data_IF_611224124804
#
_entry.id   IF_611224124804
#
_cell.length_a   1.000
_cell.length_b   1.000
_cell.length_c   1.000
_cell.angle_alpha   90.00
_cell.angle_beta   90.00
_cell.angle_gamma   90.00
#
_symmetry.space_group_name_H-M   'P 1'
#
loop_
_entity.id
_entity.type
_entity.pdbx_description
1 polymer ?
#
# COMPACT_ATOMS: atom_id res chain seq x y z
N UNK A 1 18.20 -28.91 -35.71
CA UNK A 1 18.54 -28.85 -33.48
C UNK A 1 19.67 -29.38 -33.55
N UNK A 2 20.66 -29.88 -33.94
CA UNK A 2 22.29 -29.77 -33.85
C UNK A 2 23.15 -28.77 -33.86
N UNK A 3 22.24 -27.88 -34.87
CA UNK A 3 23.30 -26.42 -34.88
C UNK A 3 23.62 -25.29 -34.14
N UNK A 4 22.25 -25.38 -32.92
CA UNK A 4 22.50 -24.40 -31.73
C UNK A 4 23.61 -24.52 -30.28
N UNK A 5 23.78 -26.18 -30.44
CA UNK A 5 24.32 -26.66 -29.53
C UNK A 5 25.83 -26.50 -29.37
N UNK A 6 26.59 -26.16 -30.73
CA UNK A 6 27.65 -25.48 -31.23
C UNK A 6 28.24 -24.04 -30.28
N UNK A 7 27.41 -23.01 -29.90
CA UNK A 7 27.74 -21.76 -29.51
C UNK A 7 27.17 -21.79 -28.06
N UNK A 8 27.04 -22.50 -27.20
CA UNK A 8 25.95 -22.41 -25.66
C UNK A 8 27.14 -23.68 -24.93
N UNK A 9 28.85 -22.67 -24.39
CA UNK A 9 29.25 -23.63 -23.10
C UNK A 9 27.93 -23.87 -22.15
N UNK A 10 27.61 -25.21 -21.70
CA UNK A 10 27.11 -25.37 -20.53
C UNK A 10 28.17 -25.43 -19.44
N UNK A 11 28.60 -24.13 -18.90
CA UNK A 11 29.15 -23.63 -18.14
C UNK A 11 28.30 -24.16 -16.21
N UNK A 12 28.18 -25.66 -16.21
CA UNK A 12 27.88 -26.47 -14.76
C UNK A 12 28.73 -25.35 -13.88
N UNK A 13 27.84 -25.30 -12.73
CA UNK A 13 28.27 -24.27 -11.53
C UNK A 13 29.81 -24.48 -10.92
N UNK A 14 30.36 -23.61 -10.45
CA UNK A 14 31.55 -23.87 -9.90
C UNK A 14 31.45 -22.40 -8.86
N UNK A 15 30.70 -22.82 -7.78
CA UNK A 15 30.37 -22.52 -6.40
C UNK A 15 30.77 -24.20 -5.65
N UNK A 16 31.96 -24.93 -5.40
CA UNK A 16 32.35 -24.80 -4.01
C UNK A 16 33.70 -25.57 -4.85
N UNK A 17 34.26 -25.10 -5.17
CA UNK A 17 36.27 -25.26 -4.53
C UNK A 17 36.77 -24.01 -3.81
N UNK A 18 37.35 -24.49 -2.83
CA UNK A 18 38.53 -23.41 -2.10
C UNK A 18 39.51 -22.93 -2.91
N UNK A 19 39.71 -22.84 -4.47
CA UNK A 19 40.80 -22.55 -4.91
C UNK A 19 40.62 -21.26 -5.93
N UNK A 20 41.19 -19.91 -5.61
CA UNK A 20 40.95 -18.81 -6.44
C UNK A 20 41.59 -18.80 -7.90
N UNK A 21 40.17 -18.16 -8.65
CA UNK A 21 39.71 -18.75 -9.75
C UNK A 21 40.47 -18.33 -11.33
N UNK A 22 42.20 -17.84 -10.77
CA UNK A 22 42.89 -16.97 -11.71
C UNK A 22 44.10 -18.61 -12.17
N UNK A 23 43.95 -19.73 -11.90
CA UNK A 23 45.14 -20.10 -11.95
C UNK A 23 45.29 -21.47 -12.82
N UNK A 24 44.01 -21.92 -13.25
CA UNK A 24 44.07 -23.26 -14.24
C UNK A 24 44.26 -22.74 -15.84
N UNK A 25 44.97 -23.36 -16.34
CA UNK A 25 45.65 -23.07 -17.60
C UNK A 25 44.06 -23.10 -18.84
N UNK A 26 43.14 -23.82 -18.83
CA UNK A 26 42.30 -23.50 -19.33
C UNK A 26 41.63 -22.12 -19.46
N UNK A 27 42.02 -21.31 -18.20
CA UNK A 27 40.89 -19.98 -17.51
C UNK A 27 41.68 -18.94 -18.64
N UNK A 28 43.40 -19.57 -17.92
CA UNK A 28 44.49 -18.21 -19.39
C UNK A 28 44.14 -18.56 -20.73
N UNK A 29 43.89 -19.64 -20.90
CA UNK A 29 43.76 -19.68 -22.39
C UNK A 29 42.25 -19.33 -22.89
N UNK A 30 41.16 -19.42 -22.73
CA UNK A 30 40.05 -18.55 -22.68
C UNK A 30 39.94 -17.04 -22.73
N UNK A 31 40.76 -16.56 -22.04
CA UNK A 31 40.69 -15.21 -21.30
C UNK A 31 42.12 -14.70 -22.24
N UNK A 32 43.01 -15.51 -22.90
CA UNK A 32 44.09 -15.21 -24.21
C UNK A 32 43.28 -15.30 -25.71
N UNK A 33 42.52 -16.43 -25.78
CA UNK A 33 41.11 -16.33 -26.34
C UNK A 33 40.40 -15.06 -27.04
N UNK A 34 39.84 -14.80 -26.01
CA UNK A 34 38.64 -13.59 -26.08
C UNK A 34 39.48 -12.47 -26.12
N UNK A 35 40.96 -11.83 -25.89
CA UNK A 35 41.59 -11.20 -26.19
C UNK A 35 41.68 -11.20 -27.59
N UNK A 36 42.28 -11.87 -27.88
CA UNK A 36 42.63 -12.15 -29.72
C UNK A 36 40.76 -11.61 -30.74
N UNK A 37 40.32 -12.09 -29.94
CA UNK A 37 38.73 -11.97 -30.54
C UNK A 37 38.74 -10.30 -30.14
N UNK A 38 38.94 -9.64 -29.21
CA UNK A 38 38.57 -8.40 -29.09
C UNK A 38 39.45 -7.56 -29.61
N UNK A 39 40.76 -7.87 -30.66
CA UNK A 39 42.32 -7.47 -30.94
C UNK A 39 40.88 -7.69 -32.59
N UNK A 40 40.76 -8.37 -33.09
CA UNK A 40 40.32 -8.52 -34.61
C UNK A 40 39.20 -7.78 -34.58
N UNK A 41 38.36 -7.45 -33.75
CA UNK A 41 36.97 -6.36 -33.67
C UNK A 41 37.24 -4.79 -33.56
N UNK A 42 38.16 -4.67 -32.51
CA UNK A 42 39.06 -3.30 -32.53
C UNK A 42 39.50 -3.21 -34.07
N UNK A 43 40.34 -4.15 -34.62
CA UNK A 43 41.34 -3.68 -35.84
C UNK A 43 40.04 -3.36 -36.95
N UNK A 44 38.84 -4.55 -36.79
CA UNK A 44 38.01 -3.98 -38.22
C UNK A 44 37.31 -2.66 -38.24
N UNK A 45 36.36 -2.62 -36.58
CA UNK A 45 36.39 -1.31 -36.32
C UNK A 45 37.43 0.19 -36.91
N UNK A 46 38.55 0.12 -36.37
CA UNK A 46 39.62 1.23 -37.41
C UNK A 46 38.92 1.19 -38.32
N UNK A 47 39.49 -0.20 -38.97
CA UNK A 47 38.86 0.22 -40.78
C UNK A 47 38.02 0.04 -41.08
N UNK A 48 37.12 0.37 -40.40
CA UNK A 48 35.83 0.63 -40.95
C UNK A 48 35.42 2.44 -40.67
N UNK A 49 35.81 2.62 -39.58
CA UNK A 49 35.82 4.60 -39.20
C UNK A 49 36.68 5.05 -40.32
N UNK A 50 38.51 4.55 -40.12
CA UNK A 50 38.89 4.90 -41.74
C UNK A 50 38.21 5.09 -42.70
N UNK A 51 37.36 4.19 -43.07
CA UNK A 51 36.83 3.94 -44.91
C UNK A 51 35.75 5.02 -44.96
N UNK A 52 35.08 5.53 -43.32
CA UNK A 52 34.11 5.98 -43.48
C UNK A 52 34.57 7.69 -43.51
N UNK A 53 35.90 8.02 -42.71
CA UNK A 53 36.54 9.44 -42.94
C UNK A 53 37.30 9.54 -44.35
N UNK A 54 37.58 8.68 -44.71
CA UNK A 54 37.73 9.01 -46.08
C UNK A 54 36.27 9.42 -47.41
N UNK A 55 35.61 8.77 -47.19
CA UNK A 55 34.09 9.00 -47.74
C UNK A 55 33.34 10.04 -47.43
N UNK A 56 33.67 10.96 -46.16
CA UNK A 56 32.52 11.61 -45.67
C UNK A 56 32.79 12.84 -46.70
N UNK A 57 33.06 13.16 -47.57
CA UNK A 57 32.69 14.19 -48.61
C UNK A 57 31.76 13.64 -49.69
N UNK A 58 31.28 12.53 -49.78
CA UNK A 58 30.27 11.79 -50.96
C UNK A 58 28.78 12.27 -49.86
N UNK A 59 27.95 12.17 -50.78
CA UNK A 59 26.37 12.35 -50.54
C UNK A 59 26.11 11.16 -49.68
N UNK A 60 24.73 11.68 -49.18
CA UNK A 60 25.02 10.45 -48.19
C UNK A 60 24.52 8.75 -48.56
N UNK A 61 23.73 9.12 -49.78
CA UNK A 61 22.86 7.63 -50.65
C UNK A 61 24.73 6.90 -51.01
N UNK A 62 25.12 7.76 -52.06
CA UNK A 62 26.54 7.57 -52.84
C UNK A 62 27.61 6.68 -51.75
N UNK A 63 27.23 7.04 -50.62
CA UNK A 63 28.09 6.51 -49.02
C UNK A 63 27.45 5.01 -49.11
N UNK A 64 26.40 5.21 -48.92
CA UNK A 64 25.42 3.94 -48.12
C UNK A 64 25.72 2.92 -49.63
N UNK A 65 25.98 3.41 -50.65
CA UNK A 65 26.05 2.38 -52.18
C UNK A 65 27.76 1.75 -52.62
N UNK A 66 28.31 2.70 -51.74
CA UNK A 66 30.16 2.80 -51.57
C UNK A 66 30.29 1.65 -50.75
N UNK A 67 29.85 1.76 -49.51
CA UNK A 67 29.92 0.78 -48.55
C UNK A 67 28.74 -0.43 -48.21
N UNK A 68 28.14 -1.20 -49.68
CA UNK A 68 27.43 -2.18 -49.32
C UNK A 68 25.91 -1.91 -48.20
N UNK A 69 26.00 -0.93 -47.65
CA UNK A 69 25.17 -0.77 -46.30
C UNK A 69 23.68 -0.09 -46.63
N UNK A 70 22.43 -0.86 -46.58
CA UNK A 70 21.81 -0.17 -46.54
C UNK A 70 21.04 1.25 -46.17
N UNK A 71 19.93 1.54 -46.36
CA UNK A 71 19.53 2.81 -46.12
C UNK A 71 18.73 2.52 -44.25
N UNK A 72 19.14 3.78 -43.61
CA UNK A 72 18.34 3.92 -42.26
C UNK A 72 17.31 3.78 -42.48
N UNK A 73 16.58 3.85 -42.87
CA UNK A 73 14.74 3.70 -43.48
C UNK A 73 14.66 1.97 -43.73
N UNK A 74 15.37 1.41 -44.23
CA UNK A 74 15.39 -0.30 -44.34
C UNK A 74 16.05 -1.00 -42.78
N UNK A 75 17.03 -0.37 -42.29
CA UNK A 75 17.25 -1.35 -41.26
C UNK A 75 16.47 -0.29 -39.85
N UNK A 76 15.94 0.36 -40.54
CA UNK A 76 14.81 0.96 -39.00
C UNK A 76 13.50 -0.40 -39.44
N UNK A 77 13.08 -0.47 -40.74
CA UNK A 77 11.77 -1.36 -40.56
C UNK A 77 11.88 -2.51 -40.52
N UNK A 78 13.57 -3.14 -40.73
CA UNK A 78 13.73 -4.42 -40.45
C UNK A 78 14.10 -4.53 -38.92
N UNK A 79 14.20 -3.74 -38.45
CA UNK A 79 14.56 -4.14 -36.74
C UNK A 79 12.72 -3.65 -36.08
N UNK A 80 12.06 -3.20 -36.22
CA UNK A 80 10.45 -3.00 -35.82
C UNK A 80 10.35 -4.60 -36.55
N UNK A 81 10.34 -5.15 -37.81
CA UNK A 81 9.51 -6.21 -38.07
C UNK A 81 10.03 -7.47 -37.18
N UNK A 82 11.26 -7.11 -36.84
CA UNK A 82 11.79 -8.68 -36.06
C UNK A 82 11.54 -8.12 -34.56
N UNK A 83 11.09 -6.79 -33.86
CA UNK A 83 10.42 -6.74 -33.22
C UNK A 83 9.01 -7.07 -32.56
N UNK A 84 8.27 -7.15 -33.93
CA UNK A 84 6.85 -7.30 -34.46
C UNK A 84 6.83 -9.25 -34.02
N UNK A 85 7.83 -9.90 -34.97
CA UNK A 85 8.02 -11.24 -34.68
C UNK A 85 8.26 -11.51 -33.87
N UNK A 86 9.13 -11.67 -32.89
CA UNK A 86 9.23 -11.88 -31.34
C UNK A 86 8.02 -11.50 -30.51
N UNK A 87 7.41 -10.77 -30.55
CA UNK A 87 6.24 -10.41 -30.04
C UNK A 87 4.84 -11.60 -29.99
N UNK A 88 4.73 -11.33 -31.95
CA UNK A 88 3.70 -12.45 -32.48
C UNK A 88 4.57 -13.93 -31.80
N UNK A 89 5.43 -14.58 -31.90
CA UNK A 89 5.68 -15.50 -31.33
C UNK A 89 5.93 -15.91 -29.50
N UNK A 90 5.96 -14.76 -29.13
CA UNK A 90 6.03 -15.05 -27.68
C UNK A 90 7.40 -15.31 -27.27
N UNK A 91 8.18 -14.81 -28.10
CA UNK A 91 10.09 -14.90 -27.70
C UNK A 91 10.39 -14.13 -26.92
N UNK A 92 9.83 -12.55 -27.12
CA UNK A 92 9.76 -11.47 -26.31
C UNK A 92 8.18 -11.11 -25.47
N UNK A 93 8.16 -10.94 -24.27
CA UNK A 93 7.74 -10.46 -23.49
C UNK A 93 7.68 -9.05 -22.26
N UNK A 94 6.71 -7.76 -23.31
CA UNK A 94 6.79 -6.34 -22.47
C UNK A 94 6.01 -6.50 -21.58
N UNK A 95 6.51 -7.02 -20.10
CA UNK A 95 5.83 -6.06 -19.05
C UNK A 95 6.05 -4.58 -18.92
N UNK A 96 4.59 -4.31 -19.35
CA UNK A 96 4.60 -2.75 -19.02
C UNK A 96 4.41 -2.41 -17.53
N UNK A 97 4.89 -1.59 -16.82
CA UNK A 97 4.64 -1.35 -15.42
C UNK A 97 3.62 -0.13 -15.01
N UNK A 98 2.90 0.17 -16.71
CA UNK A 98 2.00 0.81 -15.96
C UNK A 98 1.14 0.73 -17.82
N UNK A 99 0.24 0.21 -17.55
CA UNK A 99 -0.21 -0.85 -18.54
C UNK A 99 -1.44 0.01 -19.06
N UNK A 100 -1.90 0.77 -17.89
CA UNK A 100 -3.33 1.62 -18.01
C UNK A 100 -3.32 3.07 -17.76
N UNK A 101 -2.57 3.59 -19.04
CA UNK A 101 -3.22 4.70 -19.56
C UNK A 101 -3.23 4.83 -21.06
N UNK A 102 -5.16 4.43 -20.99
CA UNK A 102 -5.13 5.06 -21.90
C UNK A 102 -5.03 6.04 -22.57
N UNK A 103 -4.42 7.21 -23.64
CA UNK A 103 -4.14 8.09 -24.08
C UNK A 103 -5.55 8.78 -24.14
N UNK A 104 -5.65 10.18 -23.74
CA UNK A 104 -6.84 10.47 -24.34
C UNK A 104 -6.92 10.60 -25.32
N UNK A 105 -7.93 11.18 -26.54
CA UNK A 105 -8.14 11.60 -27.83
C UNK A 105 -8.16 13.24 -27.42
N UNK A 106 -6.84 13.67 -27.35
CA UNK A 106 -6.66 15.30 -27.54
C UNK A 106 -5.62 15.45 -28.70
N UNK A 107 -6.59 16.19 -29.31
CA UNK A 107 -5.20 16.72 -30.36
C UNK A 107 -4.54 17.89 -30.21
N UNK A 108 -3.34 18.05 -30.94
CA UNK A 108 -2.52 19.09 -30.80
C UNK A 108 -1.10 19.33 -30.13
N UNK A 109 -0.22 18.83 -31.02
CA UNK A 109 0.90 19.68 -31.41
C UNK A 109 1.81 20.67 -30.11
N UNK A 110 2.02 19.02 -28.98
CA UNK A 110 2.88 19.27 -28.24
C UNK A 110 3.67 18.79 -27.12
N UNK A 111 4.36 17.89 -27.99
CA UNK A 111 4.71 16.34 -27.11
C UNK A 111 5.54 16.77 -26.46
N UNK A 112 6.33 18.03 -25.73
CA UNK A 112 7.78 17.99 -25.60
C UNK A 112 7.25 18.53 -23.64
N UNK A 113 7.61 17.70 -22.81
CA UNK A 113 7.16 17.84 -21.29
C UNK A 113 5.78 17.41 -20.58
N UNK A 114 5.54 16.11 -21.02
CA UNK A 114 4.29 15.81 -20.73
C UNK A 114 5.27 14.51 -19.65
N UNK A 115 4.07 14.35 -18.66
CA UNK A 115 4.57 13.42 -17.61
C UNK A 115 3.94 12.34 -18.25
N UNK A 116 3.31 11.74 -19.07
CA UNK A 116 2.88 10.26 -19.34
C UNK A 116 3.77 9.53 -20.50
N UNK A 117 4.82 9.41 -19.77
CA UNK A 117 5.37 7.97 -20.62
C UNK A 117 5.27 7.32 -20.46
N UNK A 118 4.31 6.10 -21.43
CA UNK A 118 5.13 4.90 -21.31
C UNK A 118 6.03 3.84 -20.96
N UNK A 119 6.71 4.25 -19.91
CA UNK A 119 7.83 3.66 -19.53
C UNK A 119 8.09 1.47 -19.38
N UNK A 120 8.68 1.37 -19.89
CA UNK A 120 9.24 -0.37 -19.66
C UNK A 120 9.81 -0.63 -18.55
N UNK A 121 9.88 -1.79 -18.31
CA UNK A 121 10.54 -2.71 -17.42
C UNK A 121 12.36 -2.11 -17.37
N UNK A 122 12.82 -1.98 -17.02
CA UNK A 122 14.50 -1.72 -16.91
C UNK A 122 14.90 -3.09 -17.02
N UNK A 123 15.60 -3.36 -18.06
CA UNK A 123 16.71 -4.30 -18.46
C UNK A 123 17.64 -4.33 -17.34
N UNK A 124 18.19 -5.21 -16.31
CA UNK A 124 19.21 -4.84 -15.35
C UNK A 124 20.64 -5.13 -15.79
N UNK A 125 20.51 -5.17 -16.93
CA UNK A 125 22.10 -5.70 -17.92
C UNK A 125 22.56 -5.07 -18.75
N UNK A 126 21.54 -4.22 -19.34
CA UNK A 126 21.63 -3.12 -20.94
C UNK A 126 20.94 -2.12 -20.72
N UNK A 127 21.28 -0.69 -19.96
CA UNK A 127 20.66 0.27 -20.23
C UNK A 127 20.34 1.22 -21.36
N UNK A 128 21.12 0.82 -22.41
CA UNK A 128 20.97 0.87 -23.94
C UNK A 128 19.96 0.47 -24.04
N UNK A 129 19.56 -0.55 -24.20
CA UNK A 129 18.27 -1.48 -24.61
C UNK A 129 16.96 -0.42 -23.83
N UNK A 130 17.17 -0.02 -23.19
CA UNK A 130 15.90 0.49 -22.32
C UNK A 130 15.66 2.03 -23.10
N UNK A 131 16.33 2.29 -24.00
CA UNK A 131 15.88 3.61 -24.66
C UNK A 131 15.29 3.38 -25.91
N UNK A 132 15.05 1.82 -26.17
CA UNK A 132 14.56 1.63 -27.54
C UNK A 132 13.09 1.29 -27.96
N UNK A 133 12.28 1.88 -26.92
CA UNK A 133 10.58 1.88 -26.76
C UNK A 133 10.58 3.01 -27.34
N UNK A 134 10.48 4.33 -27.80
CA UNK A 134 9.95 5.19 -27.60
C UNK A 134 10.67 6.73 -28.27
N UNK A 135 11.57 7.13 -28.55
CA UNK A 135 12.73 7.92 -29.32
C UNK A 135 12.40 8.64 -30.92
N UNK A 136 11.61 7.68 -31.40
CA UNK A 136 11.69 7.79 -32.91
C UNK A 136 10.51 8.81 -33.43
N UNK A 137 10.41 9.72 -34.02
CA UNK A 137 9.30 10.46 -34.55
C UNK A 137 9.04 9.79 -36.02
N UNK A 138 8.34 9.05 -35.70
CA UNK A 138 7.42 7.96 -36.55
C UNK A 138 6.00 8.83 -37.61
N UNK A 139 6.06 8.85 -38.62
CA UNK A 139 4.58 9.62 -39.09
C UNK A 139 3.21 8.72 -38.52
N UNK A 140 2.62 9.86 -38.36
CA UNK A 140 1.18 9.63 -37.93
C UNK A 140 0.08 8.34 -38.03
N UNK A 141 0.61 7.62 -39.27
CA UNK A 141 -0.36 6.73 -39.89
C UNK A 141 0.17 5.40 -38.87
N UNK A 142 1.66 5.29 -38.12
CA UNK A 142 2.14 4.09 -37.55
C UNK A 142 2.27 4.42 -36.18
N UNK A 143 1.65 5.72 -35.72
CA UNK A 143 1.39 5.75 -34.29
C UNK A 143 -0.18 5.01 -34.23
N UNK A 144 -1.06 5.39 -34.91
CA UNK A 144 -2.09 4.66 -35.12
C UNK A 144 -2.44 3.20 -35.15
N UNK A 145 -1.52 2.48 -35.90
CA UNK A 145 -1.31 1.11 -36.16
C UNK A 145 -0.46 0.36 -34.95
N UNK A 146 0.25 1.10 -34.24
CA UNK A 146 1.28 0.60 -33.10
C UNK A 146 -0.10 1.23 -31.80
N UNK A 147 -1.06 2.11 -31.72
CA UNK A 147 -1.65 2.33 -30.55
C UNK A 147 -3.22 0.99 -30.32
N UNK A 148 -2.93 0.75 -31.86
CA UNK A 148 -4.79 -0.53 -32.37
C UNK A 148 -3.96 -1.73 -31.78
N UNK A 149 -2.79 -1.86 -31.72
CA UNK A 149 -1.62 -3.03 -31.48
C UNK A 149 -1.90 -3.43 -29.74
N UNK A 150 -1.31 -1.80 -29.34
CA UNK A 150 -1.36 -1.93 -27.64
C UNK A 150 -2.51 -2.38 -27.31
N UNK A 151 -3.65 -1.80 -28.18
CA UNK A 151 -5.26 -2.21 -27.97
C UNK A 151 -5.89 -3.34 -27.64
N UNK A 152 -5.52 -3.91 -29.07
CA UNK A 152 -5.34 -5.76 -29.00
C UNK A 152 -5.04 -6.24 -27.69
N UNK A 153 -3.43 -5.89 -27.65
CA UNK A 153 -2.48 -6.99 -26.88
C UNK A 153 -2.79 -6.71 -25.31
N UNK A 154 -3.20 -5.29 -24.95
CA UNK A 154 -4.32 -5.63 -23.69
C UNK A 154 -5.37 -6.21 -23.43
N UNK A 155 -6.31 -6.13 -24.69
CA UNK A 155 -7.74 -7.03 -24.83
C UNK A 155 -7.11 -8.52 -24.12
N UNK A 156 -5.70 -8.94 -25.16
CA UNK A 156 -5.64 -10.30 -24.88
C UNK A 156 -4.81 -11.25 -23.17
N UNK A 157 -4.56 -9.97 -23.02
CA UNK A 157 -3.60 -9.93 -21.66
C UNK A 157 -4.82 -10.10 -20.53
N UNK A 158 -6.04 -9.50 -20.83
CA UNK A 158 -7.14 -8.90 -19.68
C UNK A 158 -7.85 -10.30 -19.44
N UNK A 159 -8.01 -11.01 -20.85
CA UNK A 159 -8.84 -12.20 -21.09
C UNK A 159 -8.67 -13.87 -20.11
N UNK A 160 -7.14 -13.68 -19.80
CA UNK A 160 -6.80 -14.84 -18.87
C UNK A 160 -5.84 -14.79 -17.65
N UNK A 161 -6.33 -14.26 -16.91
CA UNK A 161 -5.44 -13.66 -15.88
C UNK A 161 -5.80 -12.83 -14.45
N UNK A 162 -7.33 -13.27 -14.25
CA UNK A 162 -7.56 -13.06 -12.94
C UNK A 162 -7.63 -14.21 -11.60
N UNK A 163 -7.80 -15.07 -12.13
CA UNK A 163 -7.81 -16.20 -10.91
C UNK A 163 -6.65 -16.18 -9.74
N UNK A 164 -5.14 -16.63 -11.21
CA UNK A 164 -4.07 -16.61 -9.93
C UNK A 164 -3.60 -15.40 -9.89
N UNK A 165 -4.01 -14.39 -9.89
CA UNK A 165 -3.35 -13.10 -9.34
C UNK A 165 -3.96 -12.89 -8.54
N UNK A 166 -5.33 -13.15 -7.96
CA UNK A 166 -5.96 -13.02 -6.48
C UNK A 166 -5.63 -14.08 -6.05
N UNK A 167 -5.23 -15.59 -5.79
CA UNK A 167 -4.47 -16.32 -5.02
C UNK A 167 -3.11 -15.68 -4.80
N UNK A 168 -2.17 -15.44 -5.57
CA UNK A 168 -1.05 -14.72 -5.35
C UNK A 168 -1.36 -13.62 -3.98
N UNK A 169 -2.42 -12.32 -4.61
CA UNK A 169 -2.36 -11.33 -3.65
C UNK A 169 -3.03 -11.68 -2.23
N UNK A 170 -3.73 -12.59 -2.65
CA UNK A 170 -4.03 -13.28 -1.38
C UNK A 170 -3.49 -14.15 0.05
N UNK A 171 -2.19 -14.72 -0.86
CA UNK A 171 -1.06 -15.78 0.21
C UNK A 171 0.07 -14.56 0.68
N UNK A 172 0.29 -13.01 -0.07
CA UNK A 172 0.95 -11.89 0.38
C UNK A 172 -0.06 -11.45 1.75
N UNK A 173 -1.08 -10.97 1.15
CA UNK A 173 -2.14 -10.60 2.42
C UNK A 173 -1.86 -11.57 3.61
N UNK A 174 -2.17 -12.83 3.83
CA UNK A 174 -2.12 -13.90 4.74
C UNK A 174 -0.59 -13.81 5.30
N UNK A 175 0.47 -13.82 4.71
CA UNK A 175 1.83 -13.43 5.22
C UNK A 175 2.20 -12.30 5.88
N UNK A 176 1.78 -11.18 5.25
CA UNK A 176 1.68 -9.83 6.01
C UNK A 176 1.45 -10.09 7.79
N UNK A 177 -0.26 -10.51 7.49
CA UNK A 177 -0.98 -10.61 8.55
C UNK A 177 -0.20 -11.28 9.74
N UNK A 178 0.62 -12.62 9.07
CA UNK A 178 1.39 -13.85 10.05
C UNK A 178 2.61 -12.67 10.56
N UNK A 179 3.03 -12.21 9.57
CA UNK A 179 4.51 -11.29 9.92
C UNK A 179 3.88 -10.23 11.17
N UNK A 180 3.05 -9.99 10.77
CA UNK A 180 2.13 -8.35 11.91
C UNK A 180 2.16 -9.55 13.50
N UNK A 181 1.22 -10.39 13.33
CA UNK A 181 1.42 -11.59 14.63
C UNK A 181 2.57 -11.69 15.05
N UNK A 182 3.80 -12.42 14.23
CA UNK A 182 5.11 -12.61 14.51
C UNK A 182 5.62 -11.33 15.24
N UNK A 183 5.74 -9.86 14.90
CA UNK A 183 5.84 -9.12 15.38
C UNK A 183 5.77 -8.62 16.50
N UNK A 184 4.17 -8.94 17.04
CA UNK A 184 3.82 -8.59 18.24
C UNK A 184 5.01 -9.42 19.64
N UNK A 185 5.39 -10.32 19.32
CA UNK A 185 6.09 -11.02 20.28
C UNK A 185 7.93 -10.36 20.56
N UNK A 186 7.91 -9.47 19.40
CA UNK A 186 9.25 -9.17 19.01
C UNK A 186 9.08 -7.73 19.55
N UNK A 187 9.22 -7.07 20.94
CA UNK A 187 8.87 -6.30 21.48
C UNK A 187 10.41 -4.90 20.74
N UNK A 188 11.54 -5.48 21.06
CA UNK A 188 13.00 -4.88 20.40
C UNK A 188 12.47 -4.01 18.93
N UNK A 189 11.79 -4.62 17.80
CA UNK A 189 11.59 -4.35 16.67
C UNK A 189 10.32 -3.56 16.86
N UNK A 190 10.15 -2.84 18.00
CA UNK A 190 8.50 -1.87 18.04
C UNK A 190 9.10 -0.86 18.45
N UNK A 191 8.61 0.68 17.53
CA UNK A 191 8.36 1.78 17.28
C UNK A 191 7.39 2.66 18.58
N UNK A 192 7.87 2.21 19.75
CA UNK A 192 6.93 2.69 20.54
C UNK A 192 7.26 4.26 21.09
N UNK A 193 7.95 4.74 20.80
CA UNK A 193 8.10 6.32 20.72
C UNK A 193 7.14 7.32 19.45
N UNK A 194 7.04 6.61 18.78
CA UNK A 194 6.22 6.97 17.36
C UNK A 194 4.77 6.81 17.93
N UNK A 195 4.78 5.47 18.11
CA UNK A 195 2.91 5.17 18.99
C UNK A 195 2.93 5.73 19.83
N UNK A 196 3.29 6.12 21.12
CA UNK A 196 3.69 7.15 22.27
C UNK A 196 3.00 8.49 21.80
N UNK A 197 3.70 9.39 21.08
CA UNK A 197 3.21 10.61 20.16
C UNK A 197 2.06 10.57 19.23
N UNK A 198 1.82 8.82 18.84
CA UNK A 198 0.26 8.68 17.97
C UNK A 198 -0.65 9.35 19.06
N UNK A 199 -0.43 8.66 19.97
CA UNK A 199 -1.29 8.58 21.10
C UNK A 199 -2.12 9.94 21.96
N UNK A 200 -0.45 10.86 22.33
CA UNK A 200 -0.34 12.24 22.74
C UNK A 200 -1.15 12.96 21.44
N UNK A 201 -0.76 12.95 19.98
CA UNK A 201 -1.47 13.56 19.24
C UNK A 201 -2.92 13.43 19.18
N UNK A 202 -3.49 12.47 19.57
CA UNK A 202 -4.91 12.08 19.07
C UNK A 202 -5.60 13.05 20.26
N UNK A 203 -4.84 13.46 21.23
CA UNK A 203 -5.68 14.56 21.99
C UNK A 203 -5.45 15.95 21.69
N UNK A 204 -3.89 16.31 21.43
CA UNK A 204 -3.66 17.79 21.31
C UNK A 204 -3.86 17.83 19.72
N UNK A 205 -3.50 17.23 19.01
CA UNK A 205 -3.68 17.58 17.23
C UNK A 205 -4.06 16.52 16.59
N UNK A 206 -5.20 15.91 16.64
CA UNK A 206 -5.12 14.73 15.88
C UNK A 206 -5.66 14.80 14.03
N UNK A 207 -5.22 15.70 13.45
CA UNK A 207 -4.77 16.08 12.01
C UNK A 207 -3.55 15.88 11.86
N UNK A 208 -2.54 16.37 12.85
CA UNK A 208 -1.26 15.62 12.68
C UNK A 208 -1.04 14.28 12.78
N UNK A 209 -1.84 13.29 13.27
CA UNK A 209 -1.57 11.78 13.42
C UNK A 209 -2.11 11.57 12.01
N UNK A 210 -2.99 11.83 11.71
CA UNK A 210 -3.34 11.40 10.01
C UNK A 210 -2.64 12.23 9.22
N UNK A 211 -1.92 13.49 9.16
CA UNK A 211 -1.09 13.96 8.25
C UNK A 211 0.05 12.81 7.88
N UNK A 212 0.64 12.32 9.08
CA UNK A 212 1.79 11.20 9.20
C UNK A 212 0.71 9.50 8.42
N UNK A 213 -0.19 9.12 8.42
CA UNK A 213 -0.89 8.80 7.60
C UNK A 213 -0.29 8.49 6.27
N UNK A 214 -1.03 9.87 5.58
CA UNK A 214 -0.66 10.31 4.36
C UNK A 214 1.00 10.26 4.07
N UNK A 215 1.99 10.29 4.89
CA UNK A 215 3.33 10.64 4.34
C UNK A 215 3.72 8.90 4.36
N UNK A 216 3.41 7.80 5.27
CA UNK A 216 3.29 6.47 5.35
C UNK A 216 2.85 5.97 4.22
N UNK A 217 1.72 6.42 3.39
CA UNK A 217 1.27 5.98 1.99
C UNK A 217 2.36 6.46 0.88
N UNK A 218 3.03 7.50 0.88
CA UNK A 218 3.72 7.98 0.38
C UNK A 218 5.08 7.36 -0.05
N UNK A 219 5.80 6.62 0.78
CA UNK A 219 6.42 5.95 1.34
C UNK A 219 6.55 4.27 0.98
N UNK A 220 5.61 3.86 1.85
CA UNK A 220 5.16 2.23 2.11
C UNK A 220 3.83 1.76 0.47
N UNK A 221 3.22 2.32 0.23
CA UNK A 221 1.97 2.38 -0.61
C UNK A 221 1.25 1.26 0.26
N UNK A 222 0.81 1.53 1.69
CA UNK A 222 -0.04 1.02 2.37
C UNK A 222 -0.93 2.36 3.30
N UNK A 223 -1.73 2.13 3.69
CA UNK A 223 -2.57 3.04 4.82
C UNK A 223 -2.75 2.11 6.00
N UNK A 224 -2.59 0.75 6.17
CA UNK A 224 -2.68 0.22 7.72
C UNK A 224 -1.84 0.27 7.95
N UNK A 225 -1.15 0.55 9.31
CA UNK A 225 -0.25 0.36 11.00
C UNK A 225 0.75 -1.39 9.63
N UNK A 226 2.09 -1.29 9.69
CA UNK A 226 2.45 -2.34 10.18
C UNK A 226 3.31 -3.20 11.11
N UNK A 227 3.32 -1.88 12.23
CA UNK A 227 4.16 -2.34 13.38
C UNK A 227 3.07 -2.67 14.56
N UNK A 228 2.88 -3.04 15.30
CA UNK A 228 2.17 -3.59 16.23
C UNK A 228 2.24 -2.24 17.96
N UNK A 229 3.09 -1.68 17.69
CA UNK A 229 3.45 -1.11 19.09
C UNK A 229 2.02 -0.20 19.41
N UNK A 230 1.21 0.70 18.76
CA UNK A 230 0.23 1.28 18.88
C UNK A 230 -0.35 0.35 19.67
N UNK A 231 -0.98 -0.98 19.49
CA UNK A 231 -1.87 -1.64 19.89
C UNK A 231 -1.46 -2.86 21.31
N UNK A 232 -0.01 -2.67 21.64
CA UNK A 232 0.36 -3.01 22.61
C UNK A 232 0.37 -2.16 23.50
N UNK A 233 0.68 -0.70 23.53
CA UNK A 233 0.63 0.17 24.42
C UNK A 233 -1.14 0.20 24.55
N UNK A 234 -2.02 0.18 23.81
CA UNK A 234 -3.41 0.57 24.20
C UNK A 234 -4.10 -0.77 24.95
N UNK A 235 -3.50 -2.14 24.87
CA UNK A 235 -3.70 -3.22 25.63
C UNK A 235 -3.13 -2.76 27.16
N UNK A 236 -2.04 -2.38 27.05
CA UNK A 236 -1.20 -2.11 28.45
C UNK A 236 -2.24 -0.84 29.21
N UNK A 237 -2.59 0.07 28.60
CA UNK A 237 -3.59 1.12 29.12
C UNK A 237 -4.81 0.47 29.40
N UNK A 238 -5.27 -0.32 28.61
CA UNK A 238 -6.36 -1.35 29.08
C UNK A 238 -6.48 -2.68 30.37
N UNK A 239 -5.38 -2.70 30.50
CA UNK A 239 -4.95 -3.46 31.76
C UNK A 239 -5.35 -2.52 32.79
N UNK A 240 -4.47 -1.40 32.76
CA UNK A 240 -4.71 -0.10 33.98
C UNK A 240 -5.60 0.12 34.28
N UNK A 241 -6.42 0.65 33.21
CA UNK A 241 -7.96 0.93 33.82
C UNK A 241 -8.64 -0.08 34.19
N UNK A 242 -8.20 -1.40 34.09
CA UNK A 242 -9.00 -2.57 34.26
C UNK A 242 -9.53 -2.79 35.57
N UNK A 243 -7.43 -2.51 35.81
CA UNK A 243 -7.23 -2.77 37.36
C UNK A 243 -7.90 -1.60 38.21
N UNK A 244 -7.71 -0.17 37.86
CA UNK A 244 -8.70 1.01 38.46
C UNK A 244 -9.79 0.41 38.42
N UNK A 245 -11.14 0.37 37.75
CA UNK A 245 -12.15 -0.15 37.75
C UNK A 245 -12.32 -1.21 38.92
N UNK A 246 -11.56 -1.98 38.73
CA UNK A 246 -11.91 -4.06 39.53
C UNK A 246 -11.10 -2.81 41.19
N UNK A 247 -10.80 -2.01 41.09
CA UNK A 247 -10.26 -1.48 43.11
C UNK A 247 -11.33 -0.46 43.28
N UNK A 248 -12.22 0.16 42.41
CA UNK A 248 -13.09 1.37 42.36
C UNK A 248 -14.93 0.61 42.79
N UNK A 249 -14.27 -0.95 41.82
CA UNK A 249 -15.91 -1.42 42.01
C UNK A 249 -15.86 -2.69 43.68
N UNK A 250 -14.52 -2.48 43.65
CA UNK A 250 -13.98 -4.23 44.92
C UNK A 250 -14.45 -5.14 44.51
N UNK A 251 -14.09 -5.06 42.59
CA UNK A 251 -14.12 -6.88 42.62
C UNK A 251 -12.69 -8.14 42.77
N UNK A 252 -13.38 -8.92 42.81
CA UNK A 252 -12.29 -9.91 42.88
C UNK A 252 -11.49 -10.31 41.86
N UNK A 253 -10.19 -11.18 42.16
CA UNK A 253 -9.03 -11.36 41.11
C UNK A 253 -10.05 -12.19 40.30
N UNK A 254 -10.62 -13.36 39.87
CA UNK A 254 -11.54 -13.16 39.07
C UNK A 254 -12.97 -12.22 38.34
N UNK A 255 -13.43 -11.42 39.19
CA UNK A 255 -13.87 -10.39 38.60
C UNK A 255 -12.97 -9.55 37.82
N UNK A 256 -11.55 -9.43 38.02
CA UNK A 256 -10.37 -8.18 37.49
C UNK A 256 -10.40 -9.11 36.13
N UNK A 257 -10.48 -10.54 36.21
CA UNK A 257 -10.13 -11.11 34.96
C UNK A 257 -10.79 -11.06 34.10
N UNK A 258 -12.14 -11.52 34.66
CA UNK A 258 -13.58 -11.57 33.45
C UNK A 258 -13.56 -10.24 32.87
N UNK A 259 -13.26 -8.85 33.79
CA UNK A 259 -13.60 -7.41 33.25
C UNK A 259 -12.05 -7.05 32.27
N UNK A 260 -11.10 -7.62 32.45
CA UNK A 260 -9.90 -7.55 31.55
C UNK A 260 -10.20 -7.67 30.00
N UNK A 261 -10.43 -9.52 30.30
CA UNK A 261 -11.03 -10.32 29.13
C UNK A 261 -11.99 -9.43 28.40
N UNK A 262 -13.22 -8.59 28.63
CA UNK A 262 -14.06 -8.91 28.08
C UNK A 262 -13.83 -7.01 27.64
N UNK A 263 -13.26 -6.42 28.46
CA UNK A 263 -13.06 -4.96 27.59
C UNK A 263 -12.02 -5.35 26.58
N UNK A 264 -10.79 -6.03 26.70
CA UNK A 264 -10.23 -6.30 25.33
C UNK A 264 -10.72 -7.03 24.07
N UNK A 265 -11.52 -8.05 24.51
CA UNK A 265 -12.07 -9.10 23.43
C UNK A 265 -13.22 -8.53 22.84
N UNK A 266 -13.98 -7.82 23.58
CA UNK A 266 -15.04 -7.69 23.76
C UNK A 266 -15.75 -6.11 23.29
N UNK A 267 -15.32 -5.53 24.10
CA UNK A 267 -15.59 -3.63 23.47
C UNK A 267 -14.71 -3.14 22.57
N UNK A 268 -13.06 -3.36 22.73
CA UNK A 268 -12.05 -3.26 21.90
C UNK A 268 -11.90 -4.22 20.53
N UNK A 269 -11.61 -4.92 20.57
CA UNK A 269 -11.60 -5.81 19.71
C UNK A 269 -12.35 -6.85 18.98
N UNK A 270 -13.79 -6.90 19.46
CA UNK A 270 -14.77 -7.60 18.64
C UNK A 270 -15.66 -6.53 18.36
N UNK A 271 -16.43 -4.98 18.98
CA UNK A 271 -16.74 -4.11 18.96
C UNK A 271 -15.83 -3.56 17.37
N UNK A 272 -14.46 -3.52 17.71
CA UNK A 272 -14.09 -2.57 16.43
C UNK A 272 -13.99 -3.53 14.96
N UNK A 273 -13.70 -4.41 15.26
CA UNK A 273 -13.95 -5.20 13.72
C UNK A 273 -15.49 -5.48 13.16
N UNK A 274 -16.62 -5.50 14.06
CA UNK A 274 -17.55 -4.91 13.41
C UNK A 274 -18.00 -3.70 13.19
N UNK A 275 -17.54 -2.27 13.97
CA UNK A 275 -17.03 -0.88 13.07
C UNK A 275 -16.61 -0.89 12.11
N UNK A 276 -15.36 -1.66 11.94
CA UNK A 276 -14.57 -1.09 10.72
C UNK A 276 -14.97 -1.84 9.74
N UNK A 277 -15.62 -3.61 9.69
CA UNK A 277 -16.25 -3.94 8.94
C UNK A 277 -17.79 -3.10 7.96
N UNK A 278 -18.51 -2.64 8.98
CA UNK A 278 -19.58 -1.67 8.61
C UNK A 278 -18.73 -0.41 8.17
N UNK A 279 -18.17 0.12 8.47
CA UNK A 279 -17.34 1.43 7.81
C UNK A 279 -16.58 0.84 6.61
N UNK A 280 -16.46 0.13 6.62
CA UNK A 280 -15.42 -0.24 5.28
C UNK A 280 -16.39 -0.82 4.19
N UNK A 281 -17.59 -1.24 4.35
CA UNK A 281 -18.60 -1.46 3.36
C UNK A 281 -19.05 -0.64 2.89
N UNK A 282 -19.69 0.30 3.84
CA UNK A 282 -20.16 1.74 3.74
C UNK A 282 -19.13 2.91 2.92
N UNK A 283 -18.47 3.18 3.28
CA UNK A 283 -17.59 3.91 2.31
C UNK A 283 -17.06 3.13 1.01
N UNK A 284 -16.46 2.17 1.18
CA UNK A 284 -16.29 1.38 -0.58
C UNK A 284 -17.51 1.55 -1.22
N UNK A 285 -18.88 1.41 -1.09
CA UNK A 285 -20.04 1.53 -1.39
C UNK A 285 -20.30 2.45 -2.18
N UNK A 286 -20.48 3.47 -1.11
CA UNK A 286 -20.82 5.12 -1.00
C UNK A 286 -20.00 6.06 -1.48
N UNK A 287 -18.80 6.36 -1.00
CA UNK A 287 -18.25 7.63 -0.38
C UNK A 287 -17.17 7.47 -1.56
N UNK A 288 -16.62 6.30 -2.42
CA UNK A 288 -15.48 6.41 -3.22
C UNK A 288 -15.67 7.10 -5.01
N UNK A 289 -14.92 8.21 -5.58
CA UNK A 289 -15.48 9.03 -6.94
C UNK A 289 -15.30 8.02 -7.79
N UNK A 290 -16.98 8.13 -8.31
CA UNK A 290 -17.18 7.83 -9.48
C UNK A 290 -16.37 8.08 -10.70
N UNK A 291 -15.69 7.54 -11.54
CA UNK A 291 -15.54 8.34 -13.04
C UNK A 291 -13.76 8.21 -13.22
N UNK A 292 -12.93 7.81 -12.14
CA UNK A 292 -11.66 8.12 -11.97
C UNK A 292 -10.50 6.71 -12.18
N UNK A 293 -9.20 6.85 -12.42
CA UNK A 293 -8.27 6.26 -12.49
C UNK A 293 -7.83 6.10 -11.05
N UNK A 294 -8.09 6.78 -9.86
CA UNK A 294 -8.16 6.52 -9.03
C UNK A 294 -8.70 5.30 -8.10
N UNK A 295 -9.76 5.04 -9.05
CA UNK A 295 -10.75 4.14 -8.41
C UNK A 295 -10.43 2.43 -7.80
N UNK A 296 -9.40 2.27 -8.25
CA UNK A 296 -8.88 1.22 -8.28
C UNK A 296 -8.61 0.91 -6.87
N UNK A 297 -8.21 1.63 -6.16
CA UNK A 297 -7.59 1.34 -4.46
C UNK A 297 -8.98 1.75 -3.88
N UNK A 298 -9.03 0.09 -2.72
CA UNK A 298 -10.04 0.38 -1.84
C UNK A 298 -9.75 0.20 -0.68
N UNK A 299 -10.26 0.67 -0.08
CA UNK A 299 -9.89 1.05 1.94
C UNK A 299 -9.66 -0.57 2.53
N UNK A 300 -8.13 -0.45 2.52
CA UNK A 300 -7.93 -1.95 3.28
C UNK A 300 -8.36 -1.82 4.85
N UNK A 301 -9.11 -3.22 4.69
CA UNK A 301 -9.49 -3.21 5.77
C UNK A 301 -9.13 -3.29 7.32
N UNK A 302 -7.37 -3.58 7.27
CA UNK A 302 -6.49 -2.78 8.36
C UNK A 302 -6.55 -1.65 8.71
N UNK A 303 -6.86 -0.21 7.54
CA UNK A 303 -6.73 0.85 7.91
C UNK A 303 -8.02 1.44 8.43
N UNK A 304 -9.42 0.50 8.11
CA UNK A 304 -10.80 0.86 8.66
C UNK A 304 -10.46 0.63 9.95
N UNK A 305 -9.60 -0.32 10.91
CA UNK A 305 -9.44 -1.32 12.15
C UNK A 305 -8.71 -0.02 12.78
N UNK A 306 -7.34 0.06 12.04
CA UNK A 306 -6.40 1.17 12.68
C UNK A 306 -7.43 2.56 13.44
N UNK A 307 -8.24 3.12 12.38
CA UNK A 307 -9.13 4.30 12.68
C UNK A 307 -10.32 3.76 13.92
N UNK A 308 -10.37 2.72 13.88
CA UNK A 308 -11.29 2.50 14.83
C UNK A 308 -10.46 2.79 16.28
N UNK A 309 -9.22 1.72 16.18
CA UNK A 309 -8.47 1.75 17.69
C UNK A 309 -8.04 3.38 17.77
N UNK A 310 -7.68 4.30 16.55
CA UNK A 310 -7.50 5.50 17.16
C UNK A 310 -8.57 6.76 17.72
N UNK A 311 -9.75 5.56 17.12
CA UNK A 311 -11.11 7.10 17.56
C UNK A 311 -11.32 6.14 19.22
N UNK A 312 -10.68 4.87 19.01
CA UNK A 312 -11.71 3.98 20.62
C UNK A 312 -10.76 4.68 21.71
N UNK A 313 -9.16 5.16 21.93
CA UNK A 313 -8.35 5.10 22.52
C UNK A 313 -8.60 6.84 23.51
N UNK A 314 -9.24 7.60 22.58
CA UNK A 314 -9.39 8.64 23.47
C UNK A 314 -10.99 8.45 24.23
N UNK A 315 -11.80 8.17 23.80
CA UNK A 315 -13.40 7.64 24.07
C UNK A 315 -12.35 6.72 25.34
N UNK A 316 -12.01 5.77 25.39
CA UNK A 316 -11.57 4.70 26.36
C UNK A 316 -11.09 5.78 27.53
N UNK A 317 -10.20 6.52 27.14
CA UNK A 317 -9.68 7.50 28.86
C UNK A 317 -10.50 8.46 29.59
N UNK A 318 -11.22 9.16 28.08
CA UNK A 318 -12.61 9.92 28.80
C UNK A 318 -13.41 8.99 30.16
N UNK A 319 -13.90 7.76 29.10
CA UNK A 319 -14.82 6.86 30.00
C UNK A 319 -14.34 5.92 31.31
N UNK A 320 -13.11 5.71 30.98
CA UNK A 320 -12.75 5.11 32.23
C UNK A 320 -11.42 5.43 33.17
N UNK A 321 -11.25 7.09 32.90
CA UNK A 321 -10.27 8.00 33.91
C UNK A 321 -11.79 9.11 34.09
N UNK A 322 -11.92 9.97 33.52
CA UNK A 322 -13.02 11.20 33.74
C UNK A 322 -13.84 10.68 34.15
N UNK A 323 -15.24 9.61 33.41
CA UNK A 323 -16.00 9.43 33.61
C UNK A 323 -16.22 8.80 35.27
N UNK A 324 -15.19 7.42 35.33
CA UNK A 324 -14.90 7.21 37.00
C UNK A 324 -14.95 7.53 37.48
N UNK A 325 -13.76 8.25 37.65
CA UNK A 325 -13.59 9.53 39.23
C UNK A 325 -15.00 9.91 39.00
N UNK A 326 -16.04 10.68 38.24
CA UNK A 326 -17.40 11.17 38.50
C UNK A 326 -18.18 10.05 39.24
N UNK A 327 -18.20 9.04 38.62
CA UNK A 327 -19.44 8.06 39.25
C UNK A 327 -19.31 8.28 40.41
N UNK A 328 -18.17 8.21 41.14
CA UNK A 328 -17.53 8.28 42.65
C UNK A 328 -17.88 8.93 43.61
N UNK A 329 -18.42 10.05 43.17
CA UNK A 329 -19.68 10.86 43.95
C UNK A 329 -20.77 11.33 43.11
N UNK A 330 -21.30 10.64 42.26
CA UNK A 330 -22.33 10.94 41.48
C UNK A 330 -23.91 10.81 42.41
N UNK A 331 -24.65 10.98 42.73
CA UNK A 331 -25.72 10.79 43.39
C UNK A 331 -27.15 10.42 42.09
N UNK A 332 -28.16 9.97 42.88
CA UNK A 332 -29.41 9.92 41.90
C UNK A 332 -29.82 11.17 41.69
N UNK A 333 -29.01 12.36 41.17
CA UNK A 333 -29.77 13.72 40.93
C UNK A 333 -29.66 14.06 39.34
N UNK A 334 -30.71 14.50 39.08
CA UNK A 334 -30.86 15.29 37.71
C UNK A 334 -29.76 16.14 37.20
N UNK A 335 -28.55 16.84 38.18
CA UNK A 335 -27.35 17.04 37.52
C UNK A 335 -26.77 16.58 37.79
N UNK A 336 -26.24 14.59 38.47
CA UNK A 336 -25.51 13.89 38.13
C UNK A 336 -25.95 13.07 36.70
N UNK A 337 -26.64 13.08 36.64
CA UNK A 337 -27.32 12.81 34.99
C UNK A 337 -26.59 13.48 33.42
N UNK A 338 -27.16 14.98 33.62
CA UNK A 338 -26.65 15.86 33.17
C UNK A 338 -25.16 15.86 32.79
N UNK A 339 -24.34 15.62 33.90
CA UNK A 339 -23.20 15.69 34.26
C UNK A 339 -22.40 14.53 33.40
N UNK A 340 -23.08 12.97 33.84
CA UNK A 340 -22.42 11.82 33.53
C UNK A 340 -23.02 11.76 31.80
N UNK A 341 -23.86 11.97 31.82
CA UNK A 341 -25.11 12.03 30.07
C UNK A 341 -23.88 12.94 29.39
N UNK A 342 -23.40 14.02 29.59
CA UNK A 342 -22.83 15.20 28.77
C UNK A 342 -21.18 14.21 28.68
N UNK A 343 -20.45 14.15 29.47
CA UNK A 343 -19.45 13.26 29.35
C UNK A 343 -19.20 12.46 28.66
N UNK A 344 -20.48 11.64 28.58
CA UNK A 344 -20.94 10.46 27.39
C UNK A 344 -20.82 10.84 25.81
N UNK A 345 -21.50 12.05 25.74
CA UNK A 345 -21.69 12.84 24.28
C UNK A 345 -20.56 13.19 23.74
N UNK A 346 -19.51 13.93 24.79
CA UNK A 346 -18.41 14.61 24.87
C UNK A 346 -17.27 13.28 23.87
N UNK A 347 -17.58 12.26 24.70
CA UNK A 347 -16.85 11.20 24.25
C UNK A 347 -17.07 10.20 23.12
N UNK A 348 -18.37 10.27 22.74
CA UNK A 348 -18.84 9.75 21.13
C UNK A 348 -18.98 10.79 20.39
N UNK A 349 -18.67 11.81 20.71
CA UNK A 349 -18.78 13.43 19.89
C UNK A 349 -17.28 13.43 19.27
N UNK A 350 -16.37 12.67 19.98
CA UNK A 350 -14.61 12.68 19.75
C UNK A 350 -14.66 11.37 18.68
N UNK A 351 -14.94 10.55 19.14
CA UNK A 351 -14.81 9.28 18.39
C UNK A 351 -14.97 9.22 17.08
N UNK A 352 -16.18 9.83 17.10
CA UNK A 352 -16.94 10.00 15.55
C UNK A 352 -15.91 11.21 14.92
N UNK A 353 -15.51 11.90 15.97
CA UNK A 353 -14.31 13.33 14.57
C UNK A 353 -13.51 13.09 14.35
N UNK A 354 -12.83 12.10 15.18
CA UNK A 354 -11.46 11.10 14.74
C UNK A 354 -11.71 10.19 13.93
N UNK A 355 -12.88 9.34 13.93
CA UNK A 355 -13.40 8.68 12.78
C UNK A 355 -13.47 9.53 11.37
N UNK A 356 -13.94 10.16 11.31
CA UNK A 356 -14.62 11.10 9.96
C UNK A 356 -12.94 11.93 10.05
N UNK A 357 -12.15 12.13 10.60
CA UNK A 357 -10.66 12.77 9.70
C UNK A 357 -9.83 11.50 9.86
N UNK A 358 -9.76 10.24 9.85
CA UNK A 358 -9.35 9.57 9.26
C UNK A 358 -9.67 8.78 7.69
N UNK A 359 -11.20 9.08 7.60
CA UNK A 359 -11.29 8.64 6.34
C UNK A 359 -11.25 10.05 5.37
N UNK A 360 -11.39 11.33 6.33
CA UNK A 360 -11.06 12.59 5.23
C UNK A 360 -9.48 12.96 4.43
N UNK A 361 -8.71 11.93 5.20
CA UNK A 361 -7.46 12.42 4.75
C UNK A 361 -7.06 11.13 3.72
N UNK A 362 -7.84 10.32 3.04
CA UNK A 362 -7.72 9.76 1.82
C UNK A 362 -8.56 10.32 0.84
N UNK A 363 -7.28 10.63 0.00
CA UNK A 363 -7.48 11.26 -1.48
C UNK A 363 -8.53 11.05 -2.50
N UNK A 364 -9.11 9.67 -2.21
CA UNK A 364 -9.65 8.42 -3.18
C UNK A 364 -11.33 8.55 -2.63
N UNK A 365 -11.13 9.12 -1.24
CA UNK A 365 -12.81 9.21 -0.99
C UNK A 365 -13.29 10.74 -1.11
N UNK A 366 -14.75 10.66 -0.91
CA UNK A 366 -16.07 12.19 -1.41
C UNK A 366 -16.77 12.39 -0.48
N UNK A 367 -16.98 13.23 -0.08
CA UNK A 367 -18.46 13.29 1.25
C UNK A 367 -18.41 12.83 2.36
N UNK A 368 -16.78 12.74 2.95
CA UNK A 368 -16.44 11.86 4.20
C UNK A 368 -17.68 12.51 5.20
N UNK A 369 -17.57 13.97 5.32
CA UNK A 369 -18.84 15.05 6.37
C UNK A 369 -19.83 13.88 6.57
N UNK A 370 -20.44 12.95 5.83
CA UNK A 370 -21.60 11.81 5.88
C UNK A 370 -21.37 10.85 6.95
N UNK A 371 -20.34 10.54 7.46
CA UNK A 371 -19.64 10.08 8.56
C UNK A 371 -20.09 10.52 9.94
N UNK A 372 -20.25 12.08 9.87
CA UNK A 372 -20.72 12.86 10.88
C UNK A 372 -22.07 12.41 11.74
N UNK A 373 -22.90 12.19 10.25
CA UNK A 373 -24.04 11.92 10.74
C UNK A 373 -25.08 11.50 12.06
N UNK A 374 -23.98 10.21 12.33
CA UNK A 374 -24.67 9.19 13.54
C UNK A 374 -23.99 10.49 14.97
N UNK A 375 -23.79 11.82 15.35
CA UNK A 375 -23.71 12.58 15.75
C UNK A 375 -25.14 13.11 16.14
N UNK A 376 -25.92 13.44 15.05
CA UNK A 376 -27.10 13.81 15.12
C UNK A 376 -28.06 13.11 15.81
N UNK A 377 -27.75 11.77 15.82
CA UNK A 377 -28.61 10.60 16.62
C UNK A 377 -28.15 10.79 17.59
N UNK A 378 -27.00 10.90 18.01
CA UNK A 378 -26.45 10.92 19.09
C UNK A 378 -26.85 12.35 20.12
N UNK A 379 -26.73 12.97 19.44
CA UNK A 379 -27.26 14.35 20.27
C UNK A 379 -29.03 14.28 20.38
N UNK A 380 -29.74 13.63 19.57
CA UNK A 380 -30.88 13.10 20.34
C UNK A 380 -31.26 12.58 21.05
N UNK A 381 -30.56 11.26 20.77
CA UNK A 381 -30.50 10.10 22.10
C UNK A 381 -30.08 10.60 23.23
N UNK A 382 -29.14 11.68 23.50
CA UNK A 382 -28.91 12.65 24.70
C UNK A 382 -29.71 13.58 25.10
N UNK A 383 -30.31 14.18 24.48
CA UNK A 383 -31.80 15.08 24.90
C UNK A 383 -32.61 14.04 25.29
N UNK A 384 -33.15 12.53 24.85
CA UNK A 384 -33.95 12.62 25.70
C UNK A 384 -33.45 11.41 26.91
N UNK A 385 -32.42 11.19 26.91
CA UNK A 385 -31.80 10.82 28.30
C UNK A 385 -32.10 11.88 29.51
N UNK A 386 -31.94 13.02 29.04
CA UNK A 386 -32.12 13.67 30.01
C UNK A 386 -33.69 13.96 30.81
N UNK A 387 -34.56 13.57 30.02
CA UNK A 387 -35.89 13.61 30.33
C UNK A 387 -36.67 12.12 31.50
N UNK A 388 -35.94 10.85 30.59
CA UNK A 388 -35.69 9.55 31.55
C UNK A 388 -34.56 9.43 32.63
N UNK A 389 -35.34 9.36 34.17
CA UNK A 389 -34.10 9.39 35.16
C UNK A 389 -33.58 7.34 35.04
N UNK A 390 -33.74 6.99 34.03
CA UNK A 390 -33.11 5.07 33.82
C UNK A 390 -32.44 5.52 32.93
N UNK A 391 -32.14 6.57 32.54
CA UNK A 391 -31.39 6.98 31.04
C UNK A 391 -30.10 7.65 31.82
N UNK A 392 -29.25 7.12 32.77
CA UNK A 392 -28.15 7.51 33.56
C UNK A 392 -26.85 6.54 32.90
N UNK A 393 -26.10 7.26 31.84
CA UNK A 393 -25.66 5.77 31.09
C UNK A 393 -24.45 5.54 32.27
N UNK A 394 -23.92 6.80 33.23
CA UNK A 394 -22.58 5.97 34.14
C UNK A 394 -23.15 5.29 34.78
N UNK A 395 -24.30 5.12 35.22
CA UNK A 395 -24.71 4.11 36.68
C UNK A 395 -25.48 3.04 35.63
N UNK A 396 -25.22 3.15 34.35
CA UNK A 396 -25.79 1.76 33.42
C UNK A 396 -24.72 0.88 33.65
N UNK A 397 -23.46 1.96 32.95
CA UNK A 397 -22.68 1.05 32.53
C UNK A 397 -21.99 0.31 34.22
N UNK A 398 -22.22 0.90 35.21
CA UNK A 398 -21.32 0.80 36.48
C UNK A 398 -22.51 -1.15 36.52
N UNK A 399 -23.30 -0.86 36.50
CA UNK A 399 -24.04 -1.54 36.30
C UNK A 399 -24.33 -2.57 35.78
N UNK A 400 -24.42 -2.78 34.19
CA UNK A 400 -23.82 -3.87 33.26
C UNK A 400 -22.42 -4.18 33.84
N UNK A 401 -21.41 -3.53 34.39
CA UNK A 401 -19.85 -4.02 34.94
C UNK A 401 -20.62 -5.26 36.07
N UNK A 402 -20.84 -4.52 36.67
CA UNK A 402 -21.74 -5.30 38.09
C UNK A 402 -21.89 -6.87 37.67
N UNK A 403 -23.24 -6.66 36.92
CA UNK A 403 -24.12 -7.34 36.69
C UNK A 403 -23.29 -8.79 35.88
N UNK A 404 -21.99 -8.42 35.15
CA UNK A 404 -21.59 -9.30 34.23
C UNK A 404 -20.38 -9.81 35.05
N UNK A 405 -19.60 -9.20 35.75
CA UNK A 405 -18.57 -9.44 36.53
C UNK A 405 -18.40 -10.11 38.22
N UNK A 406 -19.85 -9.95 38.80
CA UNK A 406 -20.35 -10.52 39.81
C UNK A 406 -21.43 -11.53 39.73
N UNK A 407 -20.88 -12.76 39.65
CA UNK A 407 -21.28 -13.74 40.24
C UNK A 407 -21.72 -13.94 41.47
N UNK A 408 -22.36 -13.19 42.33
CA UNK A 408 -23.48 -13.62 43.36
C UNK A 408 -22.01 -13.89 44.63
N UNK A 409 -21.70 -13.15 45.13
CA UNK A 409 -21.56 -13.47 46.55
C UNK A 409 -22.43 -13.18 47.43
N UNK A 410 -23.29 -14.26 47.21
CA UNK A 410 -24.66 -14.14 48.21
C UNK A 410 -24.26 -14.49 49.60
#
# INVERSE_FOLDING_TARGET
MEVVCKYIPVISVPFKTKKEPWTTAEVKEAVFHKSNLWRQYVASGTKTHETFRKKKHLAYEERLRHLGLTTLKEWRVRGDLIQQFKLLKGIDQIIFENPQVHAPLISKYNLRGNYHWVERQMVKNCKERFNFFADRIVNFNYQLFIFNLILMLSKKSSEKLPEQKITIMDRIALQRRFLFIKRIFKVKHMDFEFALWQMLYLFVSPKRVYRNFSYHQETKRQWSRDDPAFLVLLSAWLFVSSSIFSVALSLSFTGFLKLLFWVIFVDCIGFGLLVAGILSVFVNRYLRFPGGIKQQERIEFGYAFDVHLNAFFPLLLILHVVQLIYFLFSENSFMARFIGNTIWLIALFYYFYITFLGYSCLPFLRGTVTLLFPVILVSIFYFISLFFPALNFSHMLIDFYRYRVSHYAL
#
